data_IF_935928891658
#
_entry.id   IF_935928891658
#
_cell.length_a   1.000
_cell.length_b   1.000
_cell.length_c   1.000
_cell.angle_alpha   90.00
_cell.angle_beta   90.00
_cell.angle_gamma   90.00
#
_symmetry.space_group_name_H-M   'P 1'
#
loop_
_entity.id
_entity.type
_entity.pdbx_description
1 polymer ?
#
# COMPACT_ATOMS: atom_id res chain seq x y z
N UNK A 1 2.85 -24.62 39.33
CA UNK A 1 2.64 -23.59 37.56
C UNK A 1 1.58 -22.27 37.89
N UNK A 2 2.40 -21.46 37.70
CA UNK A 2 1.42 -20.13 37.59
C UNK A 2 0.96 -20.49 35.94
N UNK A 3 0.02 -19.88 35.35
CA UNK A 3 -0.52 -19.59 33.85
C UNK A 3 0.07 -18.20 33.88
N UNK A 4 0.54 -17.75 32.92
CA UNK A 4 0.48 -15.90 32.45
C UNK A 4 -0.42 -15.85 30.98
N UNK A 5 -0.49 -14.98 30.85
CA UNK A 5 -1.53 -14.35 29.63
C UNK A 5 -0.07 -14.56 28.84
N UNK A 6 -0.26 -15.50 27.16
CA UNK A 6 0.06 -14.83 26.48
C UNK A 6 -0.71 -14.65 25.57
N UNK A 7 0.13 -13.08 24.40
CA UNK A 7 -0.41 -12.45 23.63
C UNK A 7 0.69 -13.19 22.44
N UNK A 8 -0.19 -13.12 20.86
CA UNK A 8 0.46 -13.67 19.51
C UNK A 8 1.81 -12.49 19.63
N UNK A 9 3.07 -12.92 18.74
CA UNK A 9 3.91 -11.72 18.51
C UNK A 9 3.13 -10.88 17.39
N UNK A 10 3.89 -9.60 17.23
CA UNK A 10 3.53 -8.84 16.17
C UNK A 10 3.14 -9.54 14.84
N UNK A 11 2.39 -8.85 14.16
CA UNK A 11 1.87 -9.89 13.00
C UNK A 11 1.13 -10.95 12.88
N UNK A 12 0.76 -11.41 13.72
CA UNK A 12 -0.28 -12.29 14.47
C UNK A 12 -1.45 -12.40 15.18
N UNK A 13 -2.19 -13.14 15.22
CA UNK A 13 -3.89 -13.19 15.57
C UNK A 13 -4.01 -14.36 16.28
N UNK A 14 -4.61 -14.60 17.44
CA UNK A 14 -5.45 -15.73 17.75
C UNK A 14 -6.36 -15.97 16.79
N UNK A 15 -6.35 -17.03 16.56
CA UNK A 15 -6.86 -17.80 15.59
C UNK A 15 -7.05 -19.19 15.46
N UNK A 16 -8.02 -20.36 14.72
CA UNK A 16 -7.84 -21.13 14.59
C UNK A 16 -6.93 -22.29 13.81
N UNK A 17 -5.86 -22.87 13.87
CA UNK A 17 -5.08 -24.12 13.17
C UNK A 17 -5.10 -25.28 13.43
N UNK A 18 -5.58 -25.82 12.30
CA UNK A 18 -6.22 -27.39 12.33
C UNK A 18 -6.85 -27.47 13.51
N UNK A 19 -8.00 -26.71 14.14
CA UNK A 19 -9.05 -26.81 14.88
C UNK A 19 -7.82 -26.49 16.11
N UNK A 20 -6.99 -26.38 16.41
CA UNK A 20 -6.31 -25.53 17.72
C UNK A 20 -6.04 -24.47 17.65
N UNK A 21 -6.40 -23.46 18.97
CA UNK A 21 -6.14 -22.42 18.86
C UNK A 21 -4.54 -21.63 18.66
N UNK A 22 -4.19 -21.06 17.55
CA UNK A 22 -3.02 -20.41 17.59
C UNK A 22 -2.70 -19.14 17.32
N UNK A 23 -1.41 -18.52 17.06
CA UNK A 23 -1.13 -17.31 16.93
C UNK A 23 -1.12 -17.82 15.23
N UNK A 24 -1.81 -17.09 14.19
CA UNK A 24 -2.46 -16.74 13.16
C UNK A 24 -1.64 -15.50 12.18
N UNK A 25 -0.32 -15.74 11.00
CA UNK A 25 0.05 -14.11 10.58
C UNK A 25 -0.89 -13.58 10.29
N UNK A 26 -1.08 -12.36 10.31
CA UNK A 26 -1.98 -11.35 9.96
C UNK A 26 -1.30 -10.36 9.01
N UNK A 27 -2.05 -10.99 7.74
CA UNK A 27 -0.82 -9.74 6.56
C UNK A 27 -1.50 -7.71 6.99
N UNK A 28 -0.57 -7.33 7.13
CA UNK A 28 -0.97 -5.54 6.90
C UNK A 28 -1.77 -5.02 5.81
N UNK A 29 -2.94 -4.18 5.89
CA UNK A 29 -3.94 -4.32 5.18
C UNK A 29 -3.83 -2.73 5.19
N UNK A 30 -3.15 -2.04 3.90
CA UNK A 30 -3.28 -0.36 3.66
C UNK A 30 -4.30 0.16 2.23
N UNK A 31 -4.99 0.62 2.70
CA UNK A 31 -6.57 0.94 1.84
C UNK A 31 -6.10 2.89 1.27
N UNK A 32 -6.32 3.25 0.03
CA UNK A 32 -5.88 4.57 -0.16
C UNK A 32 -7.37 4.61 -1.61
N UNK A 33 -8.64 5.13 -0.40
CA UNK A 33 -9.61 5.52 -1.83
C UNK A 33 -9.62 6.95 -2.31
N UNK A 34 -10.33 6.81 -3.12
CA UNK A 34 -10.77 8.68 -3.75
C UNK A 34 -11.41 9.37 -2.63
N UNK A 35 -10.74 10.68 -2.55
CA UNK A 35 -11.22 11.18 -1.25
C UNK A 35 -11.91 11.34 -0.12
N UNK A 36 -11.89 10.08 0.69
CA UNK A 36 -11.91 10.28 2.30
C UNK A 36 -11.44 8.83 2.53
N UNK A 37 -11.57 7.95 2.24
CA UNK A 37 -11.23 6.66 3.01
C UNK A 37 -9.54 6.59 2.97
N UNK A 38 -8.95 6.73 4.01
CA UNK A 38 -7.48 6.48 4.18
C UNK A 38 -7.84 4.99 5.33
N UNK A 39 -6.75 4.14 5.69
CA UNK A 39 -6.60 2.99 6.42
C UNK A 39 -4.96 2.60 6.42
N UNK A 40 -4.58 2.76 7.44
CA UNK A 40 -2.70 2.53 7.19
C UNK A 40 -2.61 0.89 7.63
N UNK A 41 -1.53 0.52 7.41
CA UNK A 41 -1.16 -0.84 7.88
C UNK A 41 -1.67 -1.08 8.84
N UNK A 42 -1.63 -0.31 10.54
CA UNK A 42 -1.79 -0.41 11.61
C UNK A 42 -3.37 0.02 12.14
N UNK A 43 -4.21 0.13 11.20
CA UNK A 43 -5.14 0.27 11.27
C UNK A 43 -5.91 1.69 11.55
N UNK A 44 -4.56 2.74 11.48
CA UNK A 44 -4.83 4.82 11.46
C UNK A 44 -5.80 4.82 10.66
N UNK A 45 -6.60 5.73 10.93
CA UNK A 45 -7.50 6.40 9.85
C UNK A 45 -7.89 8.17 9.68
N UNK A 46 -8.88 8.38 8.69
CA UNK A 46 -9.12 9.69 8.90
C UNK A 46 -9.81 9.89 10.03
N UNK A 47 -9.81 11.39 10.56
CA UNK A 47 -10.72 11.41 12.10
C UNK A 47 -11.91 11.80 11.51
N UNK A 48 -12.81 11.36 11.97
CA UNK A 48 -14.27 11.40 11.65
C UNK A 48 -14.27 13.24 12.20
N UNK A 49 -14.59 14.01 11.30
CA UNK A 49 -15.16 15.47 11.23
C UNK A 49 -14.28 16.47 10.44
N UNK A 50 -13.04 15.69 9.68
CA UNK A 50 -12.68 16.35 8.79
C UNK A 50 -13.05 16.59 7.51
N UNK A 51 -13.97 17.84 7.73
CA UNK A 51 -14.75 18.01 6.34
C UNK A 51 -13.40 17.68 4.73
N UNK A 52 -14.03 16.81 4.04
CA UNK A 52 -13.43 17.02 2.78
C UNK A 52 -11.63 16.88 3.03
N UNK A 53 -10.71 16.20 3.37
CA UNK A 53 -9.66 16.30 3.53
C UNK A 53 -9.48 15.60 2.31
N UNK A 54 -8.70 15.93 0.97
CA UNK A 54 -8.74 15.47 -0.41
C UNK A 54 -6.87 15.63 -0.55
N UNK A 55 -6.44 14.38 -0.72
CA UNK A 55 -5.49 14.41 -1.38
C UNK A 55 -5.60 15.83 -2.82
N UNK A 56 -4.40 16.32 -2.90
CA UNK A 56 -4.22 17.23 -4.13
C UNK A 56 -3.49 16.35 -5.02
N UNK A 57 -3.66 16.78 -6.48
CA UNK A 57 -3.05 16.45 -7.63
C UNK A 57 -1.57 16.04 -7.27
N UNK A 58 -1.18 14.86 -7.68
CA UNK A 58 0.47 15.04 -8.01
C UNK A 58 0.12 13.11 -7.62
N UNK A 59 1.86 13.08 -7.53
CA UNK A 59 2.03 11.81 -7.43
C UNK A 59 2.69 11.52 -5.98
N UNK A 60 2.63 10.27 -5.25
CA UNK A 60 2.89 9.92 -3.96
C UNK A 60 3.70 8.85 -3.42
N UNK A 61 4.32 8.80 -2.52
CA UNK A 61 5.13 7.55 -1.99
C UNK A 61 3.63 6.72 -1.61
N UNK A 62 3.13 5.57 -1.72
CA UNK A 62 1.96 5.08 -0.85
C UNK A 62 2.75 4.19 0.05
N UNK A 63 3.71 3.35 -0.77
CA UNK A 63 4.51 2.42 0.05
C UNK A 63 5.80 2.13 -0.63
N UNK A 64 7.03 1.65 0.34
CA UNK A 64 8.24 1.39 -0.46
C UNK A 64 9.12 0.84 1.28
N UNK A 65 9.89 0.22 0.32
CA UNK A 65 11.13 -0.52 1.40
C UNK A 65 11.97 0.83 2.18
N UNK A 66 12.18 1.03 3.07
CA UNK A 66 12.49 2.30 3.83
C UNK A 66 13.97 2.21 3.37
N UNK A 67 15.01 1.39 2.92
CA UNK A 67 16.52 0.72 2.84
C UNK A 67 16.12 0.42 1.17
N UNK A 68 16.40 1.51 0.50
CA UNK A 68 16.23 1.54 -1.15
C UNK A 68 18.33 0.36 -1.48
N UNK A 69 18.86 0.05 -0.44
CA UNK A 69 19.81 -0.43 -0.50
C UNK A 69 19.51 -2.23 -0.52
N UNK A 70 18.90 -2.50 0.04
CA UNK A 70 18.44 -3.91 -0.42
C UNK A 70 18.23 -4.16 -1.54
N UNK A 71 18.40 -5.33 -2.20
CA UNK A 71 17.93 -6.39 -3.17
C UNK A 71 16.88 -6.52 -3.81
N UNK A 72 15.87 -6.39 -2.69
CA UNK A 72 15.03 -6.51 -3.02
C UNK A 72 13.82 -5.31 -2.71
N UNK A 73 14.22 -4.03 -2.63
CA UNK A 73 13.53 -2.65 -2.46
C UNK A 73 12.40 -2.91 -3.29
N UNK A 74 11.88 -1.98 -3.05
CA UNK A 74 10.26 -1.54 -4.06
C UNK A 74 9.62 -0.35 -4.13
N UNK A 75 9.30 0.44 -4.68
CA UNK A 75 8.58 1.25 -4.37
C UNK A 75 7.25 1.93 -5.21
N UNK A 76 6.23 1.73 -4.80
CA UNK A 76 5.13 2.02 -5.19
C UNK A 76 4.79 3.88 -5.34
N UNK A 77 4.55 4.15 -6.14
CA UNK A 77 3.34 5.48 -6.40
C UNK A 77 2.17 5.07 -6.78
N UNK A 78 1.59 6.28 -5.92
CA UNK A 78 0.23 6.47 -6.71
C UNK A 78 -0.07 8.18 -7.65
N UNK A 79 -0.90 8.04 -8.44
CA UNK A 79 -0.61 8.89 -9.53
C UNK A 79 -2.39 9.60 -9.11
N UNK A 80 -2.41 10.66 -7.89
CA UNK A 80 -4.01 11.44 -8.02
C UNK A 80 -3.83 12.38 -9.06
N UNK A 81 -4.93 12.21 -9.96
CA UNK A 81 -5.40 12.97 -11.20
C UNK A 81 -6.84 13.54 -10.58
N UNK A 82 -7.36 14.62 -11.55
CA UNK A 82 -8.96 14.82 -11.12
C UNK A 82 -9.57 14.27 -12.41
N UNK A 83 -10.91 13.69 -11.64
CA UNK A 83 -12.01 13.21 -12.55
C UNK A 83 -13.51 13.70 -11.95
N UNK A 84 -14.07 14.03 -12.76
CA UNK A 84 -14.86 15.10 -12.53
C UNK A 84 -15.48 16.08 -11.04
N UNK A 85 -14.14 16.50 -11.33
CA UNK A 85 -14.13 17.57 -9.95
C UNK A 85 -13.69 16.99 -8.93
N UNK A 86 -13.27 15.56 -8.79
CA UNK A 86 -13.00 14.65 -7.51
C UNK A 86 -11.47 14.01 -7.57
N UNK A 87 -11.00 14.29 -6.78
CA UNK A 87 -9.11 13.61 -6.88
C UNK A 87 -9.27 12.13 -6.54
N UNK A 88 -8.58 11.60 -7.37
CA UNK A 88 -8.93 9.87 -7.76
C UNK A 88 -7.61 9.60 -8.24
N UNK A 89 -7.09 8.26 -7.86
CA UNK A 89 -5.92 7.55 -8.46
C UNK A 89 -6.16 7.10 -9.80
N UNK A 90 -5.41 7.76 -10.48
CA UNK A 90 -5.58 7.20 -12.46
C UNK A 90 -4.50 6.24 -12.38
N UNK A 91 -3.33 6.10 -11.81
CA UNK A 91 -2.55 5.31 -11.82
C UNK A 91 -1.44 5.17 -10.94
N UNK A 92 -0.85 3.67 -10.87
CA UNK A 92 -0.04 2.98 -9.77
C UNK A 92 1.57 2.55 -10.91
N UNK A 93 2.37 3.17 -10.29
CA UNK A 93 4.31 2.55 -10.69
C UNK A 93 4.67 2.04 -9.64
N UNK A 94 5.05 0.92 -9.69
CA UNK A 94 5.49 0.14 -9.36
C UNK A 94 6.59 0.20 -9.54
N UNK A 95 7.63 0.65 -8.97
CA UNK A 95 9.37 0.43 -9.12
C UNK A 95 9.89 -0.83 -8.33
N UNK A 96 11.19 -1.67 -9.29
CA UNK A 96 11.96 -2.30 -8.25
C UNK A 96 13.25 -2.79 -8.94
N UNK A 97 13.81 -3.37 -8.71
CA UNK A 97 15.15 -3.81 -9.70
C UNK A 97 15.08 -4.79 -10.79
N UNK A 98 13.72 -5.70 -10.69
CA UNK A 98 13.43 -6.72 -11.72
C UNK A 98 12.24 -5.75 -12.61
N UNK A 99 11.69 -5.32 -12.43
CA UNK A 99 10.77 -4.30 -13.23
C UNK A 99 9.90 -3.15 -13.07
N UNK A 100 9.59 -2.14 -14.11
CA UNK A 100 8.50 -1.09 -13.90
C UNK A 100 7.92 -1.32 -14.28
N UNK A 101 6.23 -1.45 -13.47
CA UNK A 101 5.44 -1.35 -13.87
C UNK A 101 4.36 0.02 -13.71
N UNK A 102 3.56 0.08 -15.28
CA UNK A 102 2.43 1.27 -14.88
C UNK A 102 1.57 0.57 -15.28
N UNK A 103 0.37 0.63 -14.15
CA UNK A 103 -0.95 0.38 -13.82
C UNK A 103 -1.91 1.49 -14.22
N UNK A 104 -2.78 1.55 -15.45
CA UNK A 104 -3.73 2.84 -15.35
C UNK A 104 -5.28 2.34 -14.96
N UNK A 105 -6.00 2.95 -14.16
CA UNK A 105 -7.68 2.89 -14.39
C UNK A 105 -8.37 2.62 -14.94
N UNK A 106 -8.14 2.44 -16.62
CA UNK A 106 -8.50 2.79 -17.82
C UNK A 106 -8.46 1.06 -18.34
N UNK A 107 -7.08 -0.02 -17.29
CA UNK A 107 -6.60 -1.19 -17.62
C UNK A 107 -5.70 -1.15 -18.77
N UNK A 108 -4.82 -0.20 -18.89
CA UNK A 108 -4.09 0.06 -19.55
C UNK A 108 -2.76 -0.54 -18.86
N UNK A 109 -2.53 -1.38 -18.87
CA UNK A 109 -0.29 -1.80 -18.11
C UNK A 109 0.63 -1.66 -19.17
N UNK A 110 1.98 -1.31 -18.63
CA UNK A 110 2.96 -1.81 -19.24
C UNK A 110 4.07 -2.09 -17.95
N UNK A 111 4.69 -2.53 -19.03
CA UNK A 111 5.98 -3.62 -18.54
C UNK A 111 7.08 -3.27 -18.95
N UNK A 112 8.01 -2.74 -18.17
CA UNK A 112 9.07 -1.95 -18.59
C UNK A 112 8.89 -0.95 -19.61
N UNK A 113 7.85 -0.10 -19.85
CA UNK A 113 7.44 0.82 -20.74
C UNK A 113 7.04 0.78 -21.45
N UNK A 114 6.73 -1.34 -21.95
CA UNK A 114 6.02 -1.94 -23.13
C UNK A 114 4.53 -2.21 -22.82
N UNK A 115 3.20 -1.71 -23.42
CA UNK A 115 2.31 -2.13 -23.14
C UNK A 115 2.14 -3.58 -23.62
N UNK A 116 1.47 -3.94 -22.49
CA UNK A 116 0.69 -5.74 -22.24
C UNK A 116 -0.81 -5.37 -21.87
N UNK A 117 -1.07 -7.06 -22.91
CA UNK A 117 -2.45 -7.34 -22.50
C UNK A 117 -2.25 -8.44 -21.03
N UNK A 118 -3.40 -8.46 -20.40
CA UNK A 118 -3.54 -9.58 -18.73
C UNK A 118 -4.46 -10.62 -19.48
N UNK A 119 -4.24 -11.71 -18.45
CA UNK A 119 -3.13 -12.01 -17.72
C UNK A 119 -1.55 -11.70 -18.02
N UNK A 120 -0.68 -11.53 -17.30
CA UNK A 120 0.67 -11.30 -17.54
C UNK A 120 1.45 -12.28 -16.11
N UNK A 121 2.47 -13.23 -16.41
CA UNK A 121 3.47 -13.21 -15.76
C UNK A 121 4.50 -12.91 -15.99
N UNK A 122 5.45 -12.35 -14.88
CA UNK A 122 6.41 -11.30 -15.38
C UNK A 122 7.87 -12.70 -14.37
N UNK A 123 7.37 -13.03 -13.47
CA UNK A 123 8.17 -13.90 -13.37
C UNK A 123 7.51 -14.96 -12.22
N UNK A 124 8.16 -16.30 -12.20
CA UNK A 124 7.35 -17.11 -10.98
C UNK A 124 6.74 -16.58 -9.53
N UNK A 125 7.33 -15.28 -9.61
CA UNK A 125 6.68 -15.03 -8.40
C UNK A 125 6.29 -13.48 -8.63
N UNK A 126 5.61 -13.22 -9.69
CA UNK A 126 5.24 -11.43 -9.89
C UNK A 126 4.26 -11.91 -11.09
N UNK A 127 3.15 -11.54 -10.53
CA UNK A 127 2.14 -11.68 -11.72
C UNK A 127 1.18 -10.53 -11.74
N UNK A 128 0.68 -10.27 -13.34
CA UNK A 128 -0.52 -9.47 -13.07
C UNK A 128 -1.56 -9.79 -13.85
N UNK A 129 -2.54 -9.71 -12.78
CA UNK A 129 -4.58 -10.17 -13.46
C UNK A 129 -5.22 -8.94 -13.59
N UNK A 130 -6.51 -9.53 -13.92
CA UNK A 130 -7.72 -8.39 -14.04
C UNK A 130 -9.10 -9.49 -13.64
N UNK A 131 -9.51 -9.08 -12.15
CA UNK A 131 -10.73 -9.47 -11.77
C UNK A 131 -11.72 -8.95 -11.57
N UNK A 132 -12.97 -8.76 -11.94
CA UNK A 132 -13.77 -7.71 -11.85
C UNK A 132 -13.96 -6.43 -11.61
N UNK A 133 -12.51 -5.70 -13.43
CA UNK A 133 -12.26 -4.71 -13.22
C UNK A 133 -11.32 -4.28 -12.35
N UNK A 134 -10.80 -4.67 -11.45
CA UNK A 134 -9.54 -4.41 -10.47
C UNK A 134 -8.41 -5.06 -11.24
N UNK A 135 -7.36 -4.19 -11.51
CA UNK A 135 -5.99 -4.61 -11.78
C UNK A 135 -5.85 -5.11 -10.28
N UNK A 136 -4.44 -6.37 -10.24
CA UNK A 136 -3.84 -6.99 -9.44
C UNK A 136 -2.47 -7.42 -9.87
N UNK A 137 -1.72 -6.90 -8.75
CA UNK A 137 -0.44 -6.63 -8.89
C UNK A 137 -0.20 -7.95 -7.69
N UNK A 138 0.23 -9.30 -8.15
CA UNK A 138 0.30 -10.39 -6.79
C UNK A 138 2.27 -10.67 -7.43
N UNK A 139 2.42 -10.22 -5.45
CA UNK A 139 4.12 -10.92 -5.66
C UNK A 139 4.31 -12.00 -4.33
N UNK A 140 4.60 -13.21 -5.19
CA UNK A 140 4.40 -13.87 -3.64
C UNK A 140 6.02 -14.31 -3.32
N UNK A 141 5.92 -14.44 -1.57
CA UNK A 141 5.40 -14.31 -1.06
C UNK A 141 4.67 -12.36 -0.54
N UNK A 142 5.64 -11.38 -0.97
CA UNK A 142 6.26 -10.49 -0.66
C UNK A 142 4.68 -9.35 -0.94
N UNK A 143 3.45 -9.13 -1.16
CA UNK A 143 2.75 -8.42 -1.66
C UNK A 143 1.49 -8.66 -2.80
N UNK A 144 0.08 -7.83 -1.93
CA UNK A 144 -0.45 -7.35 -3.29
C UNK A 144 -1.59 -6.52 -3.39
N UNK A 145 -0.90 -6.01 -5.03
CA UNK A 145 -1.33 -4.64 -4.97
C UNK A 145 -2.87 -4.38 -5.67
N UNK A 146 -3.96 -3.69 -5.34
CA UNK A 146 -5.31 -3.76 -5.96
C UNK A 146 -5.42 -2.22 -6.67
N UNK A 147 -5.40 -1.97 -8.00
CA UNK A 147 -6.27 -0.97 -8.34
C UNK A 147 -7.75 -1.10 -8.86
N UNK A 148 -8.87 -0.37 -8.26
CA UNK A 148 -10.39 -0.83 -8.59
C UNK A 148 -10.72 0.37 -9.99
N UNK A 149 -11.48 0.08 -10.50
CA UNK A 149 -12.15 1.27 -11.26
C UNK A 149 -12.47 2.41 -10.99
N UNK A 150 -12.79 1.84 -9.18
CA UNK A 150 -13.01 3.67 -8.75
C UNK A 150 -11.42 4.50 -8.32
N UNK A 151 -11.07 3.90 -8.83
CA UNK A 151 -9.30 4.29 -8.45
C UNK A 151 -9.29 4.56 -6.49
N UNK A 152 -9.65 3.25 -6.01
CA UNK A 152 -9.50 2.49 -4.60
C UNK A 152 -8.10 1.75 -5.37
N UNK A 153 -7.33 1.97 -4.18
CA UNK A 153 -6.03 1.46 -4.09
C UNK A 153 -5.77 0.29 -2.55
N UNK A 154 -5.62 -0.72 -2.59
CA UNK A 154 -5.47 -1.85 -1.79
C UNK A 154 -4.05 -2.23 -1.84
N UNK A 155 -3.58 -2.18 -0.30
CA UNK A 155 -2.06 -2.76 -0.49
C UNK A 155 -2.04 -3.76 0.49
N UNK A 156 -1.73 -5.26 0.18
CA UNK A 156 -1.33 -6.16 1.18
C UNK A 156 0.39 -6.32 1.42
N UNK A 157 0.74 -6.56 2.70
CA UNK A 157 1.78 -6.83 2.91
C UNK A 157 1.93 -8.12 3.81
N UNK A 158 2.98 -9.01 3.76
CA UNK A 158 3.41 -9.91 4.75
C UNK A 158 4.01 -9.12 5.79
N UNK A 159 4.45 -10.13 7.10
CA UNK A 159 4.40 -9.68 8.58
C UNK A 159 6.30 -9.41 7.97
N UNK A 160 6.59 -9.96 7.19
CA UNK A 160 8.38 -9.77 7.15
C UNK A 160 8.42 -8.59 6.51
N UNK A 161 7.71 -7.97 5.78
CA UNK A 161 7.88 -6.16 5.32
C UNK A 161 7.60 -5.66 6.55
N UNK A 162 7.39 -6.16 7.74
CA UNK A 162 7.27 -5.24 8.70
C UNK A 162 8.01 -4.43 9.44
N UNK A 163 8.15 -3.10 9.73
CA UNK A 163 9.16 -2.18 10.30
C UNK A 163 9.83 -1.81 9.12
N UNK A 164 10.21 -2.10 8.01
CA UNK A 164 11.11 -2.16 6.83
C UNK A 164 10.06 -0.75 6.27
N UNK A 165 8.84 -0.82 6.10
CA UNK A 165 8.23 -0.06 4.98
C UNK A 165 8.34 1.26 5.71
N UNK A 166 8.13 2.16 4.87
CA UNK A 166 7.39 4.00 4.37
C UNK A 166 6.83 3.95 3.63
N UNK A 167 5.96 5.35 3.88
CA UNK A 167 5.30 6.00 3.02
C UNK A 167 3.69 5.90 3.72
N UNK A 168 2.70 6.73 2.99
CA UNK A 168 1.20 7.01 3.43
C UNK A 168 0.81 5.90 4.16
N UNK A 169 0.88 4.44 3.29
CA UNK A 169 0.56 3.24 4.19
C UNK A 169 1.44 3.31 5.54
N UNK A 170 2.50 3.38 6.43
CA UNK A 170 2.78 3.78 7.23
C UNK A 170 4.17 2.60 7.53
N UNK A 171 4.74 1.86 8.18
CA UNK A 171 5.65 1.46 8.61
C UNK A 171 5.64 -0.15 9.47
N UNK A 172 3.81 -0.63 9.30
CA UNK A 172 3.45 -1.36 9.92
C UNK A 172 4.23 -2.08 11.15
N UNK A 173 4.31 -1.16 11.92
CA UNK A 173 4.83 -1.54 13.20
C UNK A 173 3.78 -2.62 14.46
N UNK A 174 2.15 -2.15 14.05
CA UNK A 174 1.50 -2.96 15.19
C UNK A 174 1.38 -1.38 15.83
N UNK A 175 1.85 -0.72 15.82
CA UNK A 175 1.10 0.75 16.22
C UNK A 175 0.26 1.83 15.74
N UNK A 176 -1.24 1.91 15.62
CA UNK A 176 -1.77 2.86 14.84
C UNK A 176 -1.40 4.63 15.30
N UNK A 177 -1.41 4.70 16.51
CA UNK A 177 -1.05 6.28 16.85
C UNK A 177 0.23 6.81 16.29
N UNK A 178 1.06 6.11 15.63
CA UNK A 178 1.97 6.61 15.25
C UNK A 178 2.19 6.50 13.46
N UNK A 179 1.09 6.02 13.01
CA UNK A 179 0.79 5.87 11.65
C UNK A 179 1.57 7.14 10.28
N UNK A 180 0.74 8.05 11.50
CA UNK A 180 1.09 9.57 10.54
C UNK A 180 2.10 10.06 10.23
N UNK A 181 3.54 9.57 9.87
CA UNK A 181 4.85 9.93 10.11
C UNK A 181 4.71 9.84 8.80
N UNK A 182 5.63 11.76 8.92
CA UNK A 182 6.21 11.75 7.55
C UNK A 182 7.75 11.36 7.00
N UNK A 183 8.28 11.63 6.19
CA UNK A 183 9.63 10.76 5.66
C UNK A 183 11.13 11.43 6.71
N UNK A 184 10.67 12.46 7.04
CA UNK A 184 11.60 12.91 8.24
C UNK A 184 11.68 11.97 9.45
N UNK A 185 10.66 11.39 9.36
CA UNK A 185 10.32 10.60 11.10
C UNK A 185 9.12 11.17 11.88
N UNK A 186 9.18 12.51 11.85
CA UNK A 186 8.08 13.58 12.52
C UNK A 186 6.43 13.32 12.20
N UNK A 187 5.58 13.32 13.22
CA UNK A 187 4.01 12.72 13.18
C UNK A 187 3.54 14.07 12.87
N UNK A 188 2.57 14.00 11.59
CA UNK A 188 2.19 14.78 11.30
C UNK A 188 0.34 15.13 12.09
N UNK A 189 -0.11 16.03 12.02
CA UNK A 189 -1.88 16.43 12.14
C UNK A 189 -2.94 15.83 11.51
N UNK A 190 -2.59 15.41 10.60
CA UNK A 190 -3.47 14.64 9.55
C UNK A 190 -3.13 13.92 7.98
N UNK A 191 -4.43 12.99 7.22
CA UNK A 191 -3.63 12.49 6.38
C UNK A 191 -3.88 13.14 5.10
N UNK A 192 -3.74 14.59 5.18
CA UNK A 192 -3.22 15.86 3.78
C UNK A 192 -1.77 16.12 4.20
N UNK A 193 -1.82 16.57 5.16
CA UNK A 193 -0.27 16.57 5.78
C UNK A 193 0.54 15.21 5.14
N UNK A 194 0.01 14.27 5.68
CA UNK A 194 1.07 13.04 5.35
C UNK A 194 1.09 12.73 4.27
N UNK A 195 -0.47 12.90 3.19
CA UNK A 195 0.09 12.90 1.88
C UNK A 195 1.21 14.25 1.49
N UNK A 196 1.28 15.01 1.49
CA UNK A 196 1.60 16.24 1.04
C UNK A 196 3.30 15.81 1.37
N UNK A 197 3.77 15.55 2.68
CA UNK A 197 5.16 14.92 3.12
C UNK A 197 5.77 14.11 2.40
N UNK A 198 4.67 13.22 1.84
CA UNK A 198 5.23 12.07 1.03
C UNK A 198 4.85 11.62 -0.88
N UNK A 199 4.59 13.39 -0.89
CA UNK A 199 5.17 13.42 -2.71
C UNK A 199 6.35 13.05 -2.88
N UNK A 200 5.98 12.78 -4.61
CA UNK A 200 6.70 12.51 -4.98
C UNK A 200 7.78 13.36 -5.90
N UNK A 201 8.49 14.51 -5.51
CA UNK A 201 8.57 15.49 -6.81
C UNK A 201 9.70 14.72 -7.83
N UNK A 202 10.73 13.80 -7.20
CA UNK A 202 11.59 13.25 -8.49
C UNK A 202 10.57 12.16 -9.80
N UNK A 203 10.01 11.84 -9.29
CA UNK A 203 8.70 11.45 -10.37
C UNK A 203 7.38 12.41 -11.30
N UNK A 204 7.87 13.16 -12.30
CA UNK A 204 6.82 14.23 -12.64
C UNK A 204 6.43 13.64 -14.02
N UNK A 205 5.10 13.47 -14.19
CA UNK A 205 4.30 13.41 -15.70
C UNK A 205 5.42 13.85 -16.44
#
# INVERSE_FOLDING_TARGET
MSCRPAACPFGQACGHQDGVRACVDQPGHCTLAPASRFVSFDGATMATGATRATMATGIYVAVALCDHRRPDWFRLLVDVGEIQDRPTVVALHLFSPKVFLTLKRDKKVWVNGVPTTLPVEISSTLTINETRSTLWVTHDPQFVIGLSPGGEVTVTVTQDLGHHLCGICSNYDGEATNDLRGPDGTLVGDVVALAKAWRAPDFAH
#
